data_IF_878566170463
#
_entry.id   IF_878566170463
#
_cell.length_a   1.000
_cell.length_b   1.000
_cell.length_c   1.000
_cell.angle_alpha   90.00
_cell.angle_beta   90.00
_cell.angle_gamma   90.00
#
_symmetry.space_group_name_H-M   'P 1'
#
loop_
_entity.id
_entity.type
_entity.pdbx_description
1 polymer ?
#
# COMPACT_ATOMS: atom_id res chain seq x y z
N UNK A 1 -4.30 19.17 -7.29
CA UNK A 1 -3.25 18.75 -7.11
C UNK A 1 -2.20 18.88 -5.89
N UNK A 2 -2.49 17.50 -4.92
CA UNK A 2 -2.19 17.55 -3.68
C UNK A 2 -1.81 16.02 -3.25
N UNK A 3 -0.67 15.59 -3.63
CA UNK A 3 0.14 14.51 -3.31
C UNK A 3 -0.07 14.06 -1.57
N UNK A 4 -1.25 14.87 -0.67
CA UNK A 4 -1.62 14.23 0.52
C UNK A 4 -1.68 12.50 0.64
N UNK A 5 -0.50 12.21 1.42
CA UNK A 5 -0.52 10.99 1.82
C UNK A 5 -1.70 10.91 3.38
N UNK A 6 -2.42 10.57 3.08
CA UNK A 6 -3.97 10.15 4.54
C UNK A 6 -3.51 8.63 5.14
N UNK A 7 -2.93 8.46 5.81
CA UNK A 7 -2.94 6.80 6.69
C UNK A 7 -3.89 6.88 7.91
N UNK A 8 -4.86 5.74 8.17
CA UNK A 8 -5.39 5.50 8.87
C UNK A 8 -5.12 5.25 10.02
N UNK A 9 -5.45 5.73 11.41
CA UNK A 9 -5.13 5.32 12.86
C UNK A 9 -5.44 3.77 13.10
N UNK A 10 -6.61 3.19 12.23
CA UNK A 10 -6.13 1.63 12.78
C UNK A 10 -4.68 1.02 11.99
N UNK A 11 -3.98 1.55 11.23
CA UNK A 11 -2.80 0.67 10.70
C UNK A 11 -1.52 0.80 11.99
N UNK A 12 -2.04 1.09 13.33
CA UNK A 12 -1.14 0.99 14.47
C UNK A 12 -1.54 -0.46 15.08
N UNK A 13 -2.40 -1.08 14.31
CA UNK A 13 -3.02 -2.47 15.19
C UNK A 13 -2.57 -3.23 14.36
N UNK A 14 -1.84 -3.39 12.92
CA UNK A 14 -1.48 -4.37 12.39
C UNK A 14 0.37 -4.44 12.45
N UNK A 15 0.44 -5.89 11.87
CA UNK A 15 1.84 -6.54 11.53
C UNK A 15 2.80 -4.89 11.25
N UNK A 16 3.89 -5.10 11.62
CA UNK A 16 4.60 -3.57 10.99
C UNK A 16 5.42 -4.08 9.44
N UNK A 17 5.05 -5.05 8.81
CA UNK A 17 5.16 -5.17 7.52
C UNK A 17 4.30 -4.44 6.53
N UNK A 18 2.91 -5.17 7.10
CA UNK A 18 1.95 -4.13 6.47
C UNK A 18 1.38 -2.82 6.71
N UNK A 19 2.27 -2.47 7.85
CA UNK A 19 2.37 -1.15 7.58
C UNK A 19 3.79 -0.16 6.92
N UNK A 20 4.52 -0.69 6.20
CA UNK A 20 5.33 -0.72 5.03
C UNK A 20 4.44 -0.56 4.29
N UNK A 21 3.75 -1.45 3.96
CA UNK A 21 3.15 -2.46 2.85
C UNK A 21 2.29 -1.22 2.70
N UNK A 22 1.28 -0.74 3.31
CA UNK A 22 0.30 0.15 3.19
C UNK A 22 1.49 1.73 3.00
N UNK A 23 1.95 2.52 3.87
CA UNK A 23 3.20 3.29 3.50
C UNK A 23 3.66 3.41 2.19
N UNK A 24 4.11 2.24 1.10
CA UNK A 24 4.86 1.81 0.38
C UNK A 24 3.90 2.26 -0.94
N UNK A 25 2.36 1.93 -0.93
CA UNK A 25 1.24 1.61 -1.44
C UNK A 25 1.25 3.54 -1.78
N UNK A 26 0.86 4.31 -0.59
CA UNK A 26 0.58 5.23 -1.00
C UNK A 26 1.21 6.29 -1.40
N UNK A 27 2.72 5.83 -1.51
CA UNK A 27 3.59 6.55 -1.95
C UNK A 27 3.52 6.28 -3.83
N UNK A 28 3.78 5.01 -3.88
CA UNK A 28 3.47 4.44 -5.09
C UNK A 28 2.10 6.07 -5.83
N UNK A 29 1.43 5.84 -4.66
CA UNK A 29 0.23 6.94 -5.25
C UNK A 29 0.54 8.27 -6.06
N UNK A 30 2.00 8.60 -5.47
CA UNK A 30 2.48 10.04 -6.16
C UNK A 30 3.01 10.06 -7.15
N UNK A 31 3.15 8.86 -7.94
CA UNK A 31 3.86 8.86 -9.20
C UNK A 31 1.97 8.43 -10.28
N UNK A 32 2.16 7.31 -10.00
CA UNK A 32 0.73 6.34 -10.05
C UNK A 32 -0.67 6.43 -9.74
N UNK A 33 -1.63 7.12 -10.31
CA UNK A 33 -2.89 7.71 -9.55
C UNK A 33 -3.71 6.66 -9.33
N UNK A 34 -4.04 5.34 -10.32
CA UNK A 34 -4.51 4.23 -10.35
C UNK A 34 -4.00 2.59 -10.06
N UNK A 35 -4.76 1.42 -9.10
CA UNK A 35 -3.91 0.64 -9.41
C UNK A 35 -3.63 -0.20 -10.89
N UNK A 36 -3.52 0.78 -11.54
CA UNK A 36 -2.80 -0.07 -12.93
C UNK A 36 -1.91 -1.03 -12.85
N UNK A 37 -1.63 -1.82 -13.84
CA UNK A 37 -0.18 -2.88 -13.77
C UNK A 37 0.78 -2.12 -13.44
N UNK A 38 0.99 -0.75 -14.12
CA UNK A 38 2.07 -0.27 -13.99
C UNK A 38 1.98 -0.02 -12.35
N UNK A 39 1.12 0.55 -11.55
CA UNK A 39 0.98 0.46 -10.19
C UNK A 39 1.76 -0.99 -9.33
N UNK A 40 1.15 -1.55 -9.61
CA UNK A 40 1.49 -2.99 -8.79
C UNK A 40 2.79 -3.38 -9.47
N UNK A 41 2.99 -3.08 -10.87
CA UNK A 41 4.69 -3.30 -11.22
C UNK A 41 5.68 -2.70 -10.24
N UNK A 42 5.57 -1.29 -10.15
CA UNK A 42 6.22 -0.56 -9.59
C UNK A 42 6.03 -0.33 -8.13
N UNK A 43 5.52 -0.96 -7.44
CA UNK A 43 5.01 -1.13 -5.63
C UNK A 43 6.12 -3.01 -5.02
N UNK A 44 5.82 -3.89 -6.49
CA UNK A 44 6.54 -4.78 -6.60
C UNK A 44 7.75 -4.69 -6.53
N UNK A 45 8.58 -3.57 -7.16
CA UNK A 45 10.05 -3.30 -7.00
C UNK A 45 10.38 -3.37 -5.37
N UNK A 46 9.60 -2.90 -4.87
CA UNK A 46 9.85 -2.62 -3.08
C UNK A 46 9.08 -3.83 -2.06
N UNK A 47 8.18 -3.83 -2.67
CA UNK A 47 8.08 -5.14 -1.64
C UNK A 47 7.88 -6.60 -1.88
N UNK A 48 8.21 -6.98 -3.25
CA UNK A 48 8.49 -8.33 -3.95
C UNK A 48 7.62 -8.85 -4.79
N UNK A 49 6.49 -8.73 -3.43
CA UNK A 49 5.11 -9.22 -3.76
C UNK A 49 3.72 -8.60 -2.79
N UNK A 50 3.43 -7.53 -3.77
CA UNK A 50 2.29 -6.79 -3.26
C UNK A 50 0.84 -7.47 -3.31
N UNK A 51 1.15 -8.47 -4.13
CA UNK A 51 -0.34 -8.81 -4.02
C UNK A 51 -0.55 -9.88 -2.85
N UNK A 52 0.30 -11.06 -2.37
CA UNK A 52 0.51 -11.19 -1.06
C UNK A 52 -0.18 -10.24 0.05
N UNK A 53 1.08 -9.30 0.13
CA UNK A 53 0.55 -8.08 1.21
C UNK A 53 -0.75 -7.43 0.82
N UNK A 54 -1.35 -7.20 -0.21
CA UNK A 54 -2.69 -6.71 -0.34
C UNK A 54 -3.78 -7.56 -0.10
N UNK A 55 -3.50 -8.93 -0.48
CA UNK A 55 -4.43 -10.32 0.12
C UNK A 55 -4.39 -10.69 1.69
N UNK A 56 -3.13 -10.17 2.12
CA UNK A 56 -3.16 -9.93 3.58
C UNK A 56 -4.06 -9.14 4.62
N UNK A 57 -3.46 -8.04 3.61
CA UNK A 57 -4.10 -6.66 4.42
C UNK A 57 -5.42 -7.13 4.40
N UNK A 58 -6.26 -7.29 3.35
CA UNK A 58 -7.95 -7.37 3.59
C UNK A 58 -8.26 -8.70 4.19
N UNK A 59 -7.49 -9.37 5.42
CA UNK A 59 -8.01 -9.80 6.45
C UNK A 59 -8.41 -9.24 7.41
N UNK A 60 -7.85 -8.09 7.76
CA UNK A 60 -7.70 -7.27 8.96
C UNK A 60 -9.12 -6.11 8.38
N UNK A 61 -9.50 -6.10 7.59
CA UNK A 61 -10.58 -5.32 7.19
C UNK A 61 -10.66 -3.97 7.62
N UNK A 62 -9.63 -3.09 7.00
CA UNK A 62 -9.49 -1.63 7.67
C UNK A 62 -9.17 -0.80 6.68
N UNK A 63 -9.26 -0.83 5.49
CA UNK A 63 -9.33 -0.92 3.78
C UNK A 63 -10.88 -1.83 3.24
#
# INVERSE_FOLDING_TARGET
LKNNINLNARLLHLPTELIDYVILHELVHTKVKNHSKEFWSTLDRFVGDSKFYDKQLRSYKII
#
